data_IF_468075910712
#
_entry.id   IF_468075910712
#
_cell.length_a   1.000
_cell.length_b   1.000
_cell.length_c   1.000
_cell.angle_alpha   90.00
_cell.angle_beta   90.00
_cell.angle_gamma   90.00
#
_symmetry.space_group_name_H-M   'P 1'
#
loop_
_entity.id
_entity.type
_entity.pdbx_description
1 polymer ?
#
# COMPACT_ATOMS: atom_id res chain seq x y z
N UNK A 1 73.90 10.35 -19.19
CA UNK A 1 72.81 10.34 -20.31
C UNK A 1 70.91 10.41 -19.96
N UNK A 2 70.88 11.23 -19.10
CA UNK A 2 69.02 11.28 -19.43
C UNK A 2 68.04 10.41 -19.58
N UNK A 3 67.56 10.80 -18.59
CA UNK A 3 66.42 11.38 -17.85
C UNK A 3 65.73 10.90 -17.36
N UNK A 4 64.88 12.06 -16.37
CA UNK A 4 64.04 11.97 -15.44
C UNK A 4 62.58 11.78 -16.08
N UNK A 5 61.74 11.08 -15.42
CA UNK A 5 60.25 11.43 -15.41
C UNK A 5 60.10 11.08 -13.45
N UNK A 6 59.62 11.90 -13.13
CA UNK A 6 59.60 11.60 -12.21
C UNK A 6 57.73 11.54 -11.99
N UNK A 7 56.63 10.89 -11.32
CA UNK A 7 55.70 10.53 -10.96
C UNK A 7 55.19 10.86 -10.18
N UNK A 8 54.69 12.00 -9.36
CA UNK A 8 54.32 11.93 -8.06
C UNK A 8 52.60 12.05 -8.43
N UNK A 9 52.81 10.64 -7.19
CA UNK A 9 50.82 10.13 -7.02
C UNK A 9 50.70 10.78 -6.04
N UNK A 10 50.03 12.15 -6.42
CA UNK A 10 49.18 12.52 -5.48
C UNK A 10 47.90 11.93 -5.21
N UNK A 11 47.53 11.12 -4.00
CA UNK A 11 46.84 10.55 -3.43
C UNK A 11 45.29 11.36 -2.97
N UNK A 12 44.48 11.65 -4.23
CA UNK A 12 43.12 12.42 -4.13
C UNK A 12 42.53 11.42 -3.38
N UNK A 13 42.41 11.67 -1.67
CA UNK A 13 41.33 10.77 -1.20
C UNK A 13 39.64 11.59 -1.45
N UNK A 14 38.98 11.21 -2.67
CA UNK A 14 37.71 11.63 -2.87
C UNK A 14 36.70 11.18 -2.34
N UNK A 15 36.43 11.98 -0.74
CA UNK A 15 35.18 12.06 -0.26
C UNK A 15 33.63 11.91 -1.70
N UNK A 16 33.61 10.34 -1.75
CA UNK A 16 32.23 10.20 -2.55
C UNK A 16 31.22 11.14 -1.74
N UNK A 17 30.75 12.17 -2.09
CA UNK A 17 29.73 13.11 -1.49
C UNK A 17 28.10 11.81 -1.86
N UNK A 18 27.52 11.66 -0.62
CA UNK A 18 26.15 10.95 -1.01
C UNK A 18 25.02 11.86 -1.54
N UNK A 19 25.28 11.86 -3.17
CA UNK A 19 24.03 12.81 -4.04
C UNK A 19 23.19 11.63 -3.78
N UNK A 20 22.38 11.81 -2.40
CA UNK A 20 20.18 11.31 -2.43
C UNK A 20 20.49 12.24 -3.34
N UNK A 21 20.28 12.75 -4.55
CA UNK A 21 19.48 13.45 -5.23
C UNK A 21 17.92 12.84 -5.18
N UNK A 22 17.57 13.36 -3.88
CA UNK A 22 15.80 13.32 -3.88
C UNK A 22 15.30 14.55 -4.31
N UNK A 23 15.70 14.78 -5.70
CA UNK A 23 14.61 16.00 -5.56
C UNK A 23 13.52 15.39 -5.71
N UNK A 24 12.79 15.21 -5.05
CA UNK A 24 10.90 15.41 -5.15
C UNK A 24 11.05 17.08 -5.01
N UNK A 25 10.49 17.12 -6.11
CA UNK A 25 9.95 18.32 -6.60
C UNK A 25 9.05 19.01 -5.63
N UNK A 26 9.67 20.03 -4.99
CA UNK A 26 8.62 20.90 -3.79
C UNK A 26 7.60 21.62 -4.41
N UNK A 27 6.86 21.17 -5.81
CA UNK A 27 5.97 22.05 -6.06
C UNK A 27 5.05 22.19 -5.37
N UNK A 28 4.40 23.27 -4.16
CA UNK A 28 3.43 23.01 -3.00
C UNK A 28 2.17 22.02 -3.49
N UNK A 29 1.93 21.39 -3.27
CA UNK A 29 0.66 20.25 -3.01
C UNK A 29 -0.43 21.03 -2.48
N UNK A 30 -1.21 22.02 -3.94
CA UNK A 30 -2.19 22.87 -3.13
C UNK A 30 -3.59 21.54 -2.60
N UNK A 31 -3.35 21.10 -0.90
CA UNK A 31 -4.32 20.88 -0.23
C UNK A 31 -5.56 21.35 -0.86
N UNK A 32 -6.71 20.33 -0.91
CA UNK A 32 -7.77 21.54 -0.81
C UNK A 32 -8.69 22.00 0.56
N UNK A 33 -9.49 22.77 -0.16
CA UNK A 33 -9.78 23.88 0.97
C UNK A 33 -10.77 23.24 2.03
N UNK A 34 -10.36 23.57 2.85
CA UNK A 34 -10.96 22.77 4.70
C UNK A 34 -12.45 23.07 3.83
N UNK A 35 -13.16 24.58 3.53
CA UNK A 35 -14.75 24.65 3.24
C UNK A 35 -14.73 23.65 1.87
N UNK A 36 -14.29 23.26 0.99
CA UNK A 36 -14.60 22.23 -0.07
C UNK A 36 -14.72 20.28 1.06
N UNK A 37 -13.54 20.36 1.84
CA UNK A 37 -13.72 18.99 2.67
C UNK A 37 -15.06 19.44 3.65
N UNK A 38 -15.03 20.04 4.05
CA UNK A 38 -16.90 20.34 4.85
C UNK A 38 -18.10 20.01 3.93
N UNK A 39 -18.29 20.36 2.85
CA UNK A 39 -19.50 19.92 1.48
C UNK A 39 -19.66 18.52 1.58
N UNK A 40 -20.80 17.72 2.06
CA UNK A 40 -21.94 16.53 2.43
C UNK A 40 -21.14 15.85 1.34
N UNK A 41 -21.35 15.97 0.32
CA UNK A 41 -20.61 15.75 -1.34
C UNK A 41 -19.34 15.07 -1.05
N UNK A 42 -18.54 15.75 -0.76
CA UNK A 42 -17.24 15.86 -0.58
C UNK A 42 -16.83 14.30 0.34
N UNK A 43 -17.85 14.70 1.27
CA UNK A 43 -17.68 13.73 2.96
C UNK A 43 -17.68 12.24 2.16
N UNK A 44 -19.13 12.18 1.42
CA UNK A 44 -19.52 10.93 1.15
C UNK A 44 -18.62 10.24 0.03
N UNK A 45 -18.32 11.37 -0.57
CA UNK A 45 -17.20 10.44 -2.33
C UNK A 45 -16.25 10.24 -1.15
N UNK A 46 -15.69 10.74 -0.08
CA UNK A 46 -14.42 10.37 0.43
C UNK A 46 -14.65 8.66 1.26
N UNK A 47 -15.83 8.75 1.98
CA UNK A 47 -16.38 7.66 2.79
C UNK A 47 -16.42 6.35 1.66
N UNK A 48 -16.59 6.50 0.77
CA UNK A 48 -16.70 5.65 -0.52
C UNK A 48 -15.51 5.50 -1.73
N UNK A 49 -14.21 5.69 -0.52
CA UNK A 49 -13.05 6.21 -1.08
C UNK A 49 -12.63 6.43 -2.35
N UNK A 50 -13.63 7.19 -2.63
CA UNK A 50 -13.47 8.04 -3.96
C UNK A 50 -12.20 9.26 -4.00
N UNK A 51 -11.37 9.37 -4.78
CA UNK A 51 -10.57 10.78 -4.80
C UNK A 51 -11.65 11.75 -5.09
N UNK A 52 -11.33 12.89 -4.82
CA UNK A 52 -12.19 14.27 -4.82
C UNK A 52 -11.10 15.20 -5.61
N UNK A 53 -10.00 14.58 -5.47
CA UNK A 53 -8.95 15.57 -6.68
C UNK A 53 -8.04 15.19 -6.97
N UNK A 54 -6.44 15.44 -8.03
CA UNK A 54 -5.61 14.70 -7.86
C UNK A 54 -4.88 15.64 -8.71
N UNK A 55 -2.92 15.12 -8.70
CA UNK A 55 -2.30 15.65 -9.51
C UNK A 55 -2.07 15.18 -10.94
N UNK A 56 -2.17 16.16 -12.22
CA UNK A 56 -2.28 15.85 -13.76
C UNK A 56 -1.06 15.82 -13.89
N UNK A 57 -0.43 15.22 -15.06
CA UNK A 57 0.52 14.89 -15.43
C UNK A 57 1.38 16.13 -15.35
N UNK A 58 1.14 17.15 -16.02
CA UNK A 58 1.44 18.18 -15.74
C UNK A 58 1.98 19.07 -14.20
N UNK A 59 1.58 18.49 -13.77
CA UNK A 59 1.94 18.84 -12.11
C UNK A 59 0.91 20.05 -11.33
N UNK A 60 -0.15 20.06 -11.73
CA UNK A 60 -1.40 20.53 -12.01
C UNK A 60 -2.37 19.83 -10.94
N UNK A 61 -2.95 20.51 -9.70
CA UNK A 61 -3.66 20.41 -9.02
C UNK A 61 -5.27 20.57 -9.30
N UNK A 62 -5.75 19.44 -9.84
CA UNK A 62 -7.53 19.16 -10.27
C UNK A 62 -8.36 18.54 -9.46
N UNK A 63 -9.79 19.78 -9.23
CA UNK A 63 -10.67 18.84 -8.45
C UNK A 63 -11.67 18.41 -9.67
N UNK A 64 -12.01 17.17 -8.79
CA UNK A 64 -12.93 16.43 -9.45
C UNK A 64 -14.22 17.25 -9.16
N UNK A 65 -15.14 17.69 -10.62
CA UNK A 65 -16.42 18.24 -10.77
C UNK A 65 -17.44 17.29 -10.09
N UNK A 66 -18.26 17.94 -8.89
CA UNK A 66 -19.47 17.73 -8.41
C UNK A 66 -20.34 16.24 -9.24
N UNK A 67 -20.81 16.95 -10.53
CA UNK A 67 -21.22 16.04 -11.37
C UNK A 67 -20.37 14.64 -11.51
N UNK A 68 -19.23 14.90 -12.02
CA UNK A 68 -18.31 13.21 -11.80
C UNK A 68 -18.41 12.65 -10.70
N UNK A 69 -18.30 13.07 -9.61
CA UNK A 69 -19.02 12.61 -8.26
C UNK A 69 -20.04 11.81 -7.93
N UNK A 70 -20.87 12.45 -8.57
CA UNK A 70 -22.59 12.05 -8.58
C UNK A 70 -22.51 10.91 -9.56
N UNK A 71 -22.11 10.67 -10.57
CA UNK A 71 -22.14 9.94 -11.63
C UNK A 71 -21.52 8.66 -11.22
N UNK A 72 -20.21 8.38 -10.56
CA UNK A 72 -19.45 7.86 -9.76
C UNK A 72 -20.22 7.41 -8.65
N UNK A 73 -20.71 7.83 -7.80
CA UNK A 73 -21.31 7.58 -6.34
C UNK A 73 -22.61 6.54 -7.14
N UNK A 74 -23.41 7.05 -7.77
CA UNK A 74 -24.15 6.46 -8.68
C UNK A 74 -24.16 4.78 -9.16
N UNK A 75 -22.92 4.95 -9.88
CA UNK A 75 -22.57 3.64 -10.73
C UNK A 75 -21.82 2.69 -9.24
N UNK A 76 -22.00 3.11 -7.95
CA UNK A 76 -21.06 2.43 -6.76
C UNK A 76 -22.97 1.98 -6.39
N UNK A 77 -24.21 2.53 -6.52
CA UNK A 77 -25.34 2.16 -6.06
C UNK A 77 -25.16 3.03 -4.88
N UNK A 78 -24.54 4.38 -4.81
CA UNK A 78 -24.62 4.69 -3.80
C UNK A 78 -25.67 6.38 -4.20
N UNK A 79 -27.14 6.76 -3.49
CA UNK A 79 -27.75 7.96 -4.12
C UNK A 79 -26.92 8.95 -3.28
N UNK A 80 -26.80 9.76 -4.16
CA UNK A 80 -25.96 11.39 -3.95
C UNK A 80 -27.00 12.54 -5.15
N UNK A 81 -28.46 12.09 -5.54
CA UNK A 81 -28.94 13.21 -6.21
C UNK A 81 -29.32 14.16 -5.42
N UNK A 82 -29.55 14.52 -4.61
CA UNK A 82 -30.13 15.64 -3.11
C UNK A 82 -29.40 15.69 -2.30
N UNK A 83 -29.50 16.82 -1.06
CA UNK A 83 -28.62 16.53 0.20
C UNK A 83 -29.34 16.12 0.85
N UNK A 84 -30.80 15.44 0.69
CA UNK A 84 -31.02 14.93 1.87
C UNK A 84 -30.53 13.37 1.52
N UNK A 85 -30.80 12.95 -0.45
CA UNK A 85 -30.28 11.71 -0.07
C UNK A 85 -28.79 11.60 0.01
N UNK A 86 -27.53 12.35 0.01
CA UNK A 86 -26.41 12.37 0.47
C UNK A 86 -26.84 12.28 2.37
N UNK A 87 -27.02 12.61 2.77
CA UNK A 87 -27.40 12.65 4.32
C UNK A 87 -27.88 11.27 4.71
N UNK A 88 -28.65 10.66 4.14
CA UNK A 88 -29.26 8.69 4.10
C UNK A 88 -28.19 8.33 3.79
N UNK A 89 -27.30 8.37 2.52
CA UNK A 89 -26.61 7.72 1.94
C UNK A 89 -25.22 7.81 3.09
N UNK A 90 -25.00 8.49 3.45
CA UNK A 90 -23.91 8.44 4.66
C UNK A 90 -24.35 7.65 5.87
N UNK A 91 -25.62 8.06 6.39
CA UNK A 91 -26.21 7.09 7.69
C UNK A 91 -26.53 5.88 7.03
N UNK A 92 -26.76 5.80 6.20
CA UNK A 92 -26.74 3.95 6.12
C UNK A 92 -25.17 3.39 5.68
N UNK A 93 -24.09 4.21 5.16
CA UNK A 93 -22.52 4.19 5.48
C UNK A 93 -22.37 3.56 6.59
N UNK A 94 -22.47 4.39 7.46
CA UNK A 94 -22.31 4.90 8.99
C UNK A 94 -22.69 3.55 9.77
N UNK A 95 -23.86 3.42 9.37
CA UNK A 95 -24.90 1.35 9.97
C UNK A 95 -23.91 0.60 9.49
N UNK A 96 -23.68 0.52 8.45
CA UNK A 96 -23.20 -0.84 7.52
C UNK A 96 -21.46 -0.89 8.32
N UNK A 97 -20.74 0.21 8.50
CA UNK A 97 -19.59 -0.01 8.90
C UNK A 97 -19.26 -0.09 10.53
N UNK A 98 -20.62 0.35 11.09
CA UNK A 98 -21.22 0.15 12.63
C UNK A 98 -21.15 -1.42 12.57
N UNK A 99 -21.66 -2.39 11.66
CA UNK A 99 -21.68 -4.10 11.66
C UNK A 99 -20.65 -4.43 11.44
N UNK A 100 -19.76 -3.93 11.58
CA UNK A 100 -18.32 -4.52 11.21
C UNK A 100 -17.74 -4.82 12.47
N UNK A 101 -17.03 -5.68 12.39
CA UNK A 101 -16.19 -5.90 14.05
C UNK A 101 -14.85 -5.38 14.32
N UNK A 102 -14.02 -5.54 12.26
CA UNK A 102 -13.18 -5.56 11.95
C UNK A 102 -13.10 -5.17 10.55
N UNK A 103 -12.01 -4.19 10.22
CA UNK A 103 -11.87 -3.86 8.63
C UNK A 103 -11.29 -5.84 8.19
N UNK A 104 -11.87 -5.48 6.82
CA UNK A 104 -11.59 -6.51 5.92
C UNK A 104 -9.84 -7.01 5.34
N UNK A 105 -9.04 -6.34 5.48
CA UNK A 105 -7.50 -5.79 5.72
C UNK A 105 -7.09 -5.20 6.60
N UNK A 106 -5.88 -5.55 6.67
CA UNK A 106 -4.96 -5.14 7.92
C UNK A 106 -3.77 -5.04 7.30
N UNK A 107 -2.87 -4.01 7.34
CA UNK A 107 -1.84 -4.09 6.82
C UNK A 107 -0.51 -4.33 8.07
N UNK A 108 0.20 -5.29 8.08
CA UNK A 108 1.28 -4.85 9.22
C UNK A 108 2.76 -5.01 8.68
N UNK A 109 3.43 -4.17 9.16
CA UNK A 109 4.96 -4.02 9.06
C UNK A 109 5.60 -5.35 10.00
N UNK A 110 6.31 -5.85 9.52
CA UNK A 110 7.20 -7.08 10.26
C UNK A 110 8.32 -6.16 10.75
N UNK A 111 8.57 -6.63 12.35
CA UNK A 111 8.97 -5.42 13.18
C UNK A 111 8.33 -4.70 13.84
N UNK A 112 7.65 -4.34 13.59
CA UNK A 112 6.66 -3.15 14.68
C UNK A 112 5.33 -3.74 15.03
N UNK A 113 4.89 -3.65 15.88
CA UNK A 113 3.41 -4.09 17.11
C UNK A 113 2.35 -3.09 15.46
N UNK A 114 1.07 -4.23 15.45
CA UNK A 114 0.15 -3.35 15.05
C UNK A 114 -1.40 -3.32 15.68
N UNK A 115 -2.04 -1.72 15.60
CA UNK A 115 -2.80 -1.88 16.20
C UNK A 115 -4.26 -1.82 15.64
N UNK A 116 -4.86 -2.71 16.10
CA UNK A 116 -6.40 -2.66 15.07
C UNK A 116 -7.42 -2.20 16.42
N UNK A 117 -8.17 -1.12 16.35
CA UNK A 117 -9.07 -0.93 16.60
C UNK A 117 -10.57 -2.04 16.80
N UNK A 118 -11.10 -2.71 17.55
CA UNK A 118 -12.31 -3.45 17.55
C UNK A 118 -13.92 -2.75 17.64
N UNK A 119 -14.39 -2.65 16.35
CA UNK A 119 -15.83 -1.93 16.52
C UNK A 119 -16.59 -2.58 16.95
N UNK A 120 -16.54 -2.65 18.74
CA UNK A 120 -17.74 -3.26 20.05
C UNK A 120 -17.32 -2.61 21.24
N UNK A 121 -18.29 -2.57 22.01
CA UNK A 121 -18.32 -2.20 23.60
C UNK A 121 -16.90 -2.85 24.24
N UNK A 122 -16.36 -2.09 24.82
CA UNK A 122 -15.06 -2.15 25.60
C UNK A 122 -15.42 -3.88 26.54
N UNK A 123 -16.32 -4.08 27.02
CA UNK A 123 -17.45 -5.00 28.17
C UNK A 123 -17.50 -6.14 27.83
N UNK A 124 -17.96 -6.25 26.31
CA UNK A 124 -18.00 -7.67 25.30
C UNK A 124 -17.73 -8.75 25.73
N UNK A 125 -17.70 -9.27 25.56
CA UNK A 125 -16.76 -10.75 25.72
C UNK A 125 -16.19 -11.10 24.20
N UNK A 126 -15.00 -10.70 24.44
CA UNK A 126 -14.20 -11.18 22.98
C UNK A 126 -13.50 -12.09 23.05
N UNK A 127 -12.98 -13.21 22.11
CA UNK A 127 -11.78 -14.05 21.79
C UNK A 127 -11.44 -13.22 20.31
N UNK A 128 -9.99 -14.11 20.15
CA UNK A 128 -9.26 -13.54 19.11
C UNK A 128 -8.18 -14.84 18.48
N UNK A 129 -7.64 -14.98 17.32
CA UNK A 129 -6.96 -16.00 17.22
C UNK A 129 -6.53 -15.52 15.57
N UNK A 130 -5.25 -15.74 15.62
CA UNK A 130 -4.60 -15.71 14.47
C UNK A 130 -4.24 -17.05 13.77
N UNK A 131 -4.23 -17.13 12.41
CA UNK A 131 -4.21 -18.40 11.59
C UNK A 131 -2.51 -18.04 10.67
N UNK A 132 -1.78 -18.22 10.86
CA UNK A 132 -0.81 -17.83 9.82
C UNK A 132 -0.97 -18.75 8.03
N UNK A 133 -0.11 -18.59 7.46
CA UNK A 133 -0.32 -18.56 6.05
C UNK A 133 -0.15 -20.05 5.75
N UNK A 134 0.64 -20.72 6.64
CA UNK A 134 1.00 -22.23 6.85
C UNK A 134 0.03 -23.03 7.77
N UNK A 135 -1.27 -22.51 8.22
CA UNK A 135 -2.12 -22.95 8.86
C UNK A 135 -1.91 -23.51 10.55
N UNK A 136 -0.64 -22.75 10.99
CA UNK A 136 -0.14 -22.25 12.38
C UNK A 136 -1.19 -21.42 12.85
N UNK A 137 -1.05 -21.44 14.29
CA UNK A 137 -1.83 -20.84 15.02
C UNK A 137 -0.44 -19.54 15.53
N UNK A 138 -0.80 -18.04 15.45
CA UNK A 138 -0.27 -17.24 15.88
C UNK A 138 -0.73 -16.71 17.45
N UNK A 139 0.21 -17.06 18.25
CA UNK A 139 -0.49 -16.55 19.95
C UNK A 139 -0.22 -15.32 20.60
N UNK A 140 1.28 -14.46 19.98
CA UNK A 140 1.63 -13.23 20.25
C UNK A 140 0.76 -12.27 20.08
N UNK A 141 -0.07 -11.55 20.50
CA UNK A 141 -1.19 -10.79 20.79
C UNK A 141 -2.21 -10.21 21.85
N UNK A 142 -2.30 -9.24 21.92
CA UNK A 142 -2.89 -8.94 23.68
C UNK A 142 -4.23 -8.03 23.07
N UNK A 143 -4.86 -7.86 23.71
CA UNK A 143 -6.44 -7.07 23.75
C UNK A 143 -6.56 -5.98 24.89
N UNK A 144 -6.34 -5.17 24.64
CA UNK A 144 -6.36 -3.81 25.30
C UNK A 144 -7.94 -3.27 25.73
N UNK A 145 -8.03 -2.77 26.77
CA UNK A 145 -9.31 -1.56 26.59
C UNK A 145 -8.47 0.17 25.94
N UNK A 146 -9.03 0.44 25.01
CA UNK A 146 -8.78 1.85 24.58
C UNK A 146 -9.71 3.11 25.32
N UNK A 147 -8.82 3.54 26.42
CA UNK A 147 -9.11 4.65 27.28
C UNK A 147 -10.22 5.54 26.17
N UNK A 148 -9.81 5.69 25.07
CA UNK A 148 -9.17 7.56 24.48
C UNK A 148 -10.81 7.27 23.30
N UNK A 149 -11.18 5.78 23.24
CA UNK A 149 -12.02 5.50 22.19
C UNK A 149 -13.32 4.61 22.55
N UNK A 150 -13.06 4.49 23.80
CA UNK A 150 -14.21 3.12 24.62
C UNK A 150 -14.20 1.84 23.83
N UNK A 151 -13.12 1.47 23.21
CA UNK A 151 -13.34 0.40 22.19
C UNK A 151 -12.34 -0.50 22.53
N UNK A 152 -11.93 -1.66 22.93
CA UNK A 152 -10.93 -2.87 22.69
C UNK A 152 -10.19 -2.32 22.04
N UNK A 153 -8.75 -2.39 22.03
CA UNK A 153 -7.77 -2.36 20.73
C UNK A 153 -7.14 -4.07 20.95
N UNK A 154 -6.90 -4.53 19.53
CA UNK A 154 -6.06 -5.40 19.51
C UNK A 154 -4.60 -5.37 19.38
N UNK A 155 -3.66 -5.64 19.60
CA UNK A 155 -2.18 -5.59 19.38
C UNK A 155 -1.53 -6.59 19.06
N UNK A 156 -1.34 -7.12 17.70
CA UNK A 156 -0.29 -7.87 17.48
C UNK A 156 1.13 -7.81 17.59
N UNK A 157 1.86 -8.33 17.70
CA UNK A 157 3.60 -8.09 18.62
C UNK A 157 4.67 -8.27 17.17
N UNK A 158 5.29 -7.50 17.39
CA UNK A 158 6.13 -6.94 16.24
C UNK A 158 6.97 -8.45 15.52
N UNK A 159 6.50 -9.69 16.10
CA UNK A 159 7.19 -10.93 15.34
C UNK A 159 6.09 -11.61 14.54
N UNK A 160 5.03 -11.44 14.04
CA UNK A 160 4.44 -11.98 13.00
C UNK A 160 5.44 -12.03 11.52
N UNK A 161 5.28 -13.53 11.76
CA UNK A 161 6.27 -13.65 9.93
C UNK A 161 5.66 -13.03 8.67
N UNK A 162 6.44 -12.46 7.75
CA UNK A 162 6.02 -12.46 6.83
C UNK A 162 4.94 -13.10 6.07
N UNK A 163 4.11 -12.47 5.65
CA UNK A 163 3.12 -13.84 4.67
C UNK A 163 1.74 -13.05 4.58
N UNK A 164 0.13 -13.78 4.31
CA UNK A 164 -0.57 -13.80 4.75
C UNK A 164 -1.36 -14.16 5.41
N UNK A 165 -2.06 -13.80 6.46
CA UNK A 165 -2.62 -14.39 7.95
C UNK A 165 -4.47 -14.30 8.03
N UNK A 166 -4.63 -14.59 8.87
CA UNK A 166 -6.20 -14.69 8.70
C UNK A 166 -6.32 -14.45 10.52
N UNK A 167 -7.21 -13.30 11.08
CA UNK A 167 -7.10 -12.79 12.10
C UNK A 167 -8.63 -12.99 11.76
N UNK A 168 -9.37 -13.76 13.11
CA UNK A 168 -10.77 -14.22 13.36
C UNK A 168 -10.51 -13.74 14.81
N UNK A 169 -12.27 -12.82 15.15
CA UNK A 169 -12.63 -12.30 16.61
C UNK A 169 -14.10 -12.87 16.37
N UNK A 170 -14.25 -12.81 17.55
CA UNK A 170 -15.61 -13.86 18.03
C UNK A 170 -16.26 -12.63 19.07
N UNK A 171 -16.96 -11.73 19.22
CA UNK A 171 -17.48 -11.01 19.83
C UNK A 171 -19.24 -11.00 20.27
N UNK A 172 -18.86 -10.82 21.06
CA UNK A 172 -21.04 -11.74 22.10
C UNK A 172 -21.07 -13.05 21.39
N UNK A 173 -20.94 -13.73 20.32
CA UNK A 173 -20.63 -15.02 19.77
C UNK A 173 -20.83 -14.71 18.24
N UNK A 174 -20.63 -13.18 17.73
CA UNK A 174 -20.85 -12.92 16.12
C UNK A 174 -19.15 -13.06 15.74
N UNK A 175 -18.84 -13.77 14.76
CA UNK A 175 -17.79 -13.86 14.50
C UNK A 175 -17.47 -12.52 13.25
N UNK A 176 -16.47 -11.75 13.42
CA UNK A 176 -15.62 -11.36 11.94
C UNK A 176 -14.27 -12.17 11.84
N UNK A 177 -13.73 -11.73 10.57
CA UNK A 177 -12.55 -11.84 9.91
C UNK A 177 -12.08 -11.04 9.23
N UNK A 178 -10.76 -10.92 9.12
CA UNK A 178 -9.79 -10.06 8.46
C UNK A 178 -8.34 -10.55 8.01
N UNK A 179 -8.28 -10.44 6.56
CA UNK A 179 -6.21 -10.74 6.12
C UNK A 179 -5.45 -9.85 6.64
N UNK A 180 -4.55 -10.41 6.95
CA UNK A 180 -3.86 -9.53 7.45
C UNK A 180 -2.36 -10.10 6.38
N UNK A 181 -2.23 -8.75 5.85
CA UNK A 181 -0.55 -8.88 5.13
C UNK A 181 0.27 -8.05 5.70
N UNK A 182 1.33 -9.36 5.95
CA UNK A 182 2.40 -8.84 6.77
C UNK A 182 3.64 -8.62 6.01
N UNK A 183 3.85 -7.47 5.42
CA UNK A 183 5.44 -6.93 4.91
C UNK A 183 5.85 -6.23 5.61
N UNK A 184 7.75 -6.57 4.99
CA UNK A 184 8.71 -5.92 5.31
C UNK A 184 8.55 -4.49 5.29
N UNK A 185 9.11 -3.37 5.61
CA UNK A 185 9.57 -2.17 5.74
C UNK A 185 10.12 -1.48 4.23
N UNK A 186 10.60 -2.55 3.78
CA UNK A 186 11.47 -2.07 2.52
C UNK A 186 11.26 -3.25 1.66
N UNK A 187 11.06 -3.57 0.30
CA UNK A 187 11.14 -4.80 -0.91
C UNK A 187 12.76 -5.28 -0.13
N UNK A 188 13.26 -6.65 0.29
CA UNK A 188 14.97 -6.84 -0.03
C UNK A 188 15.53 -6.93 -0.76
N UNK A 189 16.10 -6.67 -1.35
CA UNK A 189 16.93 -6.10 -2.57
C UNK A 189 17.91 -8.00 -1.97
N UNK A 190 17.62 -8.60 -2.85
CA UNK A 190 18.45 -9.64 -3.01
C UNK A 190 20.09 -9.75 -3.11
N UNK A 191 21.21 -10.07 -2.10
CA UNK A 191 22.39 -10.26 -1.73
C UNK A 191 22.75 -10.02 -3.29
N UNK A 192 22.82 -10.90 -4.34
CA UNK A 192 23.54 -11.00 -5.73
C UNK A 192 23.15 -9.56 -6.39
N UNK A 193 22.40 -8.69 -6.04
CA UNK A 193 22.21 -7.73 -6.73
C UNK A 193 22.16 -6.18 -5.73
N UNK A 194 22.56 -6.32 -4.36
CA UNK A 194 22.70 -5.43 -3.52
C UNK A 194 24.32 -5.40 -3.28
N UNK A 195 25.22 -6.15 -3.68
CA UNK A 195 26.86 -6.09 -3.85
C UNK A 195 27.45 -5.62 -5.22
N UNK A 196 26.54 -5.72 -6.66
CA UNK A 196 27.34 -5.44 -7.26
C UNK A 196 26.29 -4.78 -8.56
N UNK A 197 26.40 -3.84 -9.21
CA UNK A 197 25.77 -3.12 -10.26
C UNK A 197 25.49 -4.43 -11.51
N UNK A 198 24.53 -4.29 -11.52
CA UNK A 198 23.54 -5.09 -12.23
C UNK A 198 22.90 -4.54 -13.92
N UNK A 199 22.82 -4.96 -14.88
CA UNK A 199 22.16 -4.36 -15.79
C UNK A 199 21.04 -5.35 -16.38
N UNK A 200 20.46 -4.99 -17.60
CA UNK A 200 19.79 -5.81 -17.67
C UNK A 200 18.84 -5.29 -19.13
N UNK A 201 17.98 -5.49 -19.76
CA UNK A 201 16.93 -5.03 -21.00
C UNK A 201 15.67 -5.65 -20.04
N UNK A 202 14.74 -4.03 -20.27
CA UNK A 202 13.33 -4.19 -19.99
C UNK A 202 13.05 -4.34 -21.36
N UNK A 203 11.98 -5.67 -21.60
CA UNK A 203 11.28 -6.03 -23.06
C UNK A 203 10.24 -6.41 -22.57
N UNK A 204 9.21 -5.80 -23.55
CA UNK A 204 8.06 -5.91 -23.70
C UNK A 204 7.95 -7.01 -24.43
N UNK A 205 7.55 -8.17 -23.71
CA UNK A 205 7.32 -9.36 -24.12
C UNK A 205 6.58 -9.94 -25.49
N UNK A 206 5.55 -9.20 -25.68
CA UNK A 206 4.59 -8.88 -26.89
C UNK A 206 5.25 -8.56 -28.24
N UNK A 207 6.10 -7.82 -27.88
CA UNK A 207 6.89 -7.02 -28.75
C UNK A 207 8.56 -7.83 -29.03
N UNK A 208 8.31 -8.84 -28.54
CA UNK A 208 10.09 -10.07 -28.83
C UNK A 208 9.09 -10.73 -30.22
N UNK A 209 10.61 -10.70 -31.27
CA UNK A 209 10.42 -11.45 -32.21
C UNK A 209 11.37 -12.59 -32.46
N UNK A 210 10.97 -14.11 -32.76
CA UNK A 210 12.01 -14.42 -33.06
C UNK A 210 11.40 -15.40 -34.39
N UNK A 211 11.94 -16.26 -35.07
CA UNK A 211 11.88 -17.06 -36.16
C UNK A 211 10.78 -17.98 -36.18
N UNK A 212 10.31 -18.29 -34.70
CA UNK A 212 9.51 -19.72 -34.21
C UNK A 212 8.53 -18.61 -33.24
N UNK A 213 8.32 -17.24 -33.49
CA UNK A 213 7.31 -16.85 -33.05
C UNK A 213 5.94 -16.97 -33.89
N UNK A 214 4.56 -16.90 -32.65
CA UNK A 214 3.79 -16.97 -33.75
C UNK A 214 3.05 -15.38 -33.70
N UNK A 215 3.84 -14.81 -34.28
CA UNK A 215 3.34 -12.99 -34.69
C UNK A 215 3.55 -12.34 -32.83
N UNK A 216 3.62 -13.18 -32.27
CA UNK A 216 3.73 -12.13 -31.08
C UNK A 216 4.48 -12.76 -30.04
N UNK A 217 5.81 -12.11 -29.19
CA UNK A 217 6.58 -13.07 -28.38
C UNK A 217 5.96 -14.22 -27.30
N UNK A 218 6.39 -14.35 -27.31
CA UNK A 218 5.84 -16.09 -26.10
C UNK A 218 7.22 -16.59 -25.28
N UNK A 219 6.86 -17.29 -23.90
CA UNK A 219 7.87 -17.70 -22.97
C UNK A 219 9.02 -18.76 -23.60
N UNK A 220 8.44 -18.98 -25.00
CA UNK A 220 10.34 -19.56 -25.90
C UNK A 220 10.90 -18.40 -26.37
N UNK A 221 10.54 -17.63 -26.29
CA UNK A 221 11.01 -16.15 -27.29
C UNK A 221 11.66 -15.43 -25.73
N UNK A 222 11.34 -15.82 -24.54
CA UNK A 222 11.77 -15.28 -23.65
C UNK A 222 12.84 -15.76 -22.75
N UNK A 223 12.91 -17.29 -22.95
CA UNK A 223 13.72 -18.09 -22.88
C UNK A 223 15.12 -18.15 -23.56
N UNK A 224 14.60 -17.90 -25.02
CA UNK A 224 15.82 -17.58 -25.36
C UNK A 224 16.49 -16.26 -25.09
N UNK A 225 16.18 -15.27 -24.72
CA UNK A 225 16.49 -14.20 -24.57
C UNK A 225 17.32 -14.34 -23.46
N UNK A 226 16.84 -14.92 -22.37
CA UNK A 226 17.59 -15.15 -21.10
C UNK A 226 18.61 -15.62 -21.26
N UNK A 227 18.99 -17.17 -22.25
CA UNK A 227 20.23 -17.35 -22.34
C UNK A 227 21.26 -16.71 -22.93
N UNK A 228 20.33 -15.68 -23.97
CA UNK A 228 21.39 -14.98 -24.73
C UNK A 228 22.29 -13.74 -23.54
N UNK A 229 21.45 -13.42 -22.72
CA UNK A 229 21.27 -12.49 -21.88
C UNK A 229 22.66 -13.16 -20.87
N UNK A 230 22.79 -14.35 -20.02
CA UNK A 230 23.49 -14.81 -19.32
C UNK A 230 24.66 -15.24 -20.02
N UNK A 231 25.06 -15.21 -21.41
CA UNK A 231 26.19 -15.41 -21.52
C UNK A 231 27.09 -14.14 -21.95
N UNK A 232 26.80 -12.83 -21.87
CA UNK A 232 27.40 -11.59 -21.88
C UNK A 232 27.35 -11.15 -20.46
#
# INVERSE_FOLDING_TARGET
MTDAYGNDAATSTGTIADTTNNAASGAPQRAESTERLARPLIKLAKACGLATSFIDQLGTYTEISDAALVAVLKALDVDASSDEAIVRSMTQLEVENSKRLLPSTIVATTGKPTGITLNCSSDADITASIELEDGTAFGHFALLPNLNSGKPDLTIAPDLPMGYHTLTVTVDGREGKAAIIAAPARIPVPEAVAEHQRWGWMTQMYSVRSRESWGIGDYGDLKRLLADAAEK
#
